data_IF_094565685248
#
_entry.id   IF_094565685248
#
_cell.length_a   1.000
_cell.length_b   1.000
_cell.length_c   1.000
_cell.angle_alpha   90.00
_cell.angle_beta   90.00
_cell.angle_gamma   90.00
#
_symmetry.space_group_name_H-M   'P 1'
#
loop_
_entity.id
_entity.type
_entity.pdbx_description
1 polymer ?
#
# COMPACT_ATOMS: atom_id res chain seq x y z
N UNK A 1 14.65 30.76 -7.20
CA UNK A 1 13.77 29.87 -6.05
C UNK A 1 13.82 28.58 -6.75
N UNK A 2 14.06 27.18 -6.00
CA UNK A 2 14.09 25.67 -7.01
C UNK A 2 12.67 25.43 -6.39
N UNK A 3 11.87 25.14 -7.64
CA UNK A 3 10.54 24.41 -7.47
C UNK A 3 11.17 22.82 -7.14
N UNK A 4 10.97 22.30 -5.98
CA UNK A 4 10.87 20.97 -5.70
C UNK A 4 9.93 20.02 -6.60
N UNK A 5 9.28 19.51 -7.31
CA UNK A 5 8.83 18.81 -7.90
C UNK A 5 8.93 17.42 -7.47
N UNK A 6 7.55 16.91 -6.50
CA UNK A 6 8.44 15.05 -6.10
C UNK A 6 7.45 14.11 -7.47
N UNK A 7 8.35 13.59 -7.93
CA UNK A 7 7.88 12.60 -9.35
C UNK A 7 7.43 11.31 -8.25
N UNK A 8 5.96 11.09 -8.41
CA UNK A 8 5.68 10.23 -7.40
C UNK A 8 6.02 8.68 -8.61
N UNK A 9 6.46 7.48 -8.33
CA UNK A 9 6.42 6.33 -8.93
C UNK A 9 5.76 5.10 -7.97
N UNK A 10 5.22 4.52 -8.77
CA UNK A 10 4.18 3.26 -8.40
C UNK A 10 4.36 2.33 -7.17
N UNK A 11 5.67 2.19 -7.05
CA UNK A 11 6.41 0.99 -6.16
C UNK A 11 5.83 1.17 -4.46
N UNK A 12 5.67 0.02 -3.64
CA UNK A 12 5.73 0.11 -2.28
C UNK A 12 7.23 0.65 -1.64
N UNK A 13 8.46 0.11 -2.29
CA UNK A 13 9.62 1.04 -1.71
C UNK A 13 9.29 2.33 -1.95
N UNK A 14 9.35 2.88 -3.19
CA UNK A 14 9.00 4.05 -3.69
C UNK A 14 8.26 5.09 -3.06
N UNK A 15 7.38 4.37 -2.00
CA UNK A 15 6.05 5.18 -1.63
C UNK A 15 6.54 5.69 -0.26
N UNK A 16 7.76 4.55 0.70
CA UNK A 16 8.18 3.94 1.92
C UNK A 16 9.48 5.72 1.60
N UNK A 17 9.94 5.73 0.95
CA UNK A 17 11.14 6.75 -0.11
C UNK A 17 10.63 8.14 0.34
N UNK A 18 9.25 8.29 -0.52
CA UNK A 18 8.55 9.80 -0.92
C UNK A 18 8.36 10.64 0.11
N UNK A 19 8.13 9.47 1.07
CA UNK A 19 6.98 10.02 2.07
C UNK A 19 8.38 9.94 3.39
N UNK A 20 9.30 9.66 3.10
CA UNK A 20 10.46 9.86 4.08
C UNK A 20 11.14 11.60 3.93
N UNK A 21 11.10 11.35 2.10
CA UNK A 21 11.73 12.38 1.76
C UNK A 21 10.42 14.01 2.12
N UNK A 22 9.47 13.39 2.23
CA UNK A 22 7.97 14.51 2.37
C UNK A 22 8.07 15.06 3.85
N UNK A 23 8.91 14.15 4.59
CA UNK A 23 8.70 14.11 6.37
C UNK A 23 10.09 14.94 6.37
N UNK A 24 10.90 14.71 5.73
CA UNK A 24 12.27 15.86 5.67
C UNK A 24 12.05 16.88 5.64
N UNK A 25 11.53 17.08 4.10
CA UNK A 25 11.06 18.43 3.84
C UNK A 25 9.91 19.42 4.67
N UNK A 26 9.33 18.87 5.34
CA UNK A 26 8.79 19.51 6.47
C UNK A 26 9.22 20.03 7.89
N UNK A 27 9.93 19.40 8.18
CA UNK A 27 11.18 19.25 8.74
C UNK A 27 12.13 20.50 8.43
N UNK A 28 12.88 20.81 7.78
CA UNK A 28 12.89 21.56 7.20
C UNK A 28 12.88 22.77 6.86
N UNK A 29 11.58 23.05 6.29
CA UNK A 29 10.49 23.94 6.16
C UNK A 29 10.23 24.70 7.46
N UNK A 30 10.02 23.41 8.65
CA UNK A 30 9.68 24.45 10.05
C UNK A 30 10.59 24.98 10.69
N UNK A 31 12.07 24.75 10.46
CA UNK A 31 13.25 24.66 10.82
C UNK A 31 13.74 26.23 9.74
N UNK A 32 13.10 26.67 8.91
CA UNK A 32 13.55 27.58 7.65
C UNK A 32 12.43 28.99 8.43
N UNK A 33 11.04 28.48 8.91
CA UNK A 33 10.25 29.09 9.11
C UNK A 33 10.73 29.97 10.61
N UNK A 34 10.99 28.90 11.70
CA UNK A 34 11.33 29.64 12.54
C UNK A 34 13.05 30.52 12.48
N UNK A 35 13.59 30.60 11.91
CA UNK A 35 14.78 31.09 11.48
C UNK A 35 14.06 32.73 10.70
N UNK A 36 13.18 32.61 9.82
CA UNK A 36 12.88 33.52 8.84
C UNK A 36 12.41 34.55 10.13
N UNK A 37 11.11 33.62 10.97
CA UNK A 37 10.44 34.44 11.72
C UNK A 37 11.04 34.90 12.96
N UNK A 38 12.52 35.11 13.10
CA UNK A 38 13.71 35.25 14.61
C UNK A 38 14.27 36.29 13.24
N UNK A 39 14.68 35.86 12.47
CA UNK A 39 15.14 36.91 11.39
C UNK A 39 14.13 38.32 11.61
N UNK A 40 12.87 38.08 11.28
CA UNK A 40 11.97 38.97 10.93
C UNK A 40 11.61 40.04 12.11
N UNK A 41 11.43 39.34 13.60
CA UNK A 41 11.54 39.73 14.56
C UNK A 41 12.96 40.63 14.68
N UNK A 42 13.95 40.40 14.26
CA UNK A 42 15.13 41.26 15.14
C UNK A 42 15.42 42.08 13.94
N UNK A 43 15.35 42.35 12.87
CA UNK A 43 15.80 43.01 11.68
C UNK A 43 14.53 43.90 10.72
N UNK A 44 13.05 43.30 10.92
CA UNK A 44 12.31 43.20 9.50
C UNK A 44 10.87 43.99 10.47
N UNK A 45 9.83 44.68 9.10
CA UNK A 45 8.43 44.74 9.82
C UNK A 45 7.86 43.64 10.29
N UNK A 46 6.50 44.10 10.98
CA UNK A 46 5.72 42.72 10.89
C UNK A 46 5.15 42.39 9.55
N UNK A 47 5.43 43.30 8.49
CA UNK A 47 4.93 42.69 7.20
C UNK A 47 5.78 41.68 6.46
N UNK A 48 6.86 42.05 6.71
CA UNK A 48 8.15 40.86 6.52
C UNK A 48 7.82 39.23 6.96
N UNK A 49 7.44 39.39 8.31
CA UNK A 49 7.39 38.30 9.44
C UNK A 49 5.73 38.01 8.64
N UNK A 50 4.98 38.70 8.04
CA UNK A 50 3.58 37.43 8.22
C UNK A 50 3.62 37.46 6.22
N UNK A 51 4.50 38.09 5.73
CA UNK A 51 5.48 37.24 4.45
C UNK A 51 5.86 36.02 4.54
N UNK A 52 6.88 36.11 4.93
CA UNK A 52 7.30 34.84 5.67
C UNK A 52 6.61 33.09 6.01
N UNK A 53 5.31 34.18 6.88
CA UNK A 53 4.73 33.19 7.47
C UNK A 53 4.04 32.96 6.17
N UNK A 54 3.73 33.45 5.41
CA UNK A 54 2.21 33.18 4.18
C UNK A 54 3.24 32.01 3.50
N UNK A 55 4.18 32.40 2.97
CA UNK A 55 5.68 31.45 2.09
C UNK A 55 5.43 30.13 2.83
N UNK A 56 5.90 29.96 3.83
CA UNK A 56 6.51 28.69 4.67
C UNK A 56 4.91 27.78 4.28
N UNK A 57 3.74 28.39 5.02
CA UNK A 57 2.48 27.62 5.04
C UNK A 57 2.28 27.10 3.59
N UNK A 58 2.49 28.05 2.46
CA UNK A 58 1.95 27.98 1.19
C UNK A 58 2.89 26.33 0.82
N UNK A 59 4.04 26.48 1.13
CA UNK A 59 4.63 25.27 0.61
C UNK A 59 4.65 24.07 1.59
N UNK A 60 4.10 24.57 3.12
CA UNK A 60 4.10 23.29 3.79
C UNK A 60 2.57 22.41 3.39
N UNK A 61 1.19 23.43 2.89
CA UNK A 61 0.36 23.02 1.94
C UNK A 61 0.65 22.28 0.88
N UNK A 62 1.47 22.44 -0.14
CA UNK A 62 2.14 21.93 -0.81
C UNK A 62 2.62 20.36 -0.70
N UNK A 63 3.46 20.80 0.16
CA UNK A 63 4.04 19.26 0.76
C UNK A 63 2.67 18.46 1.33
N UNK A 64 1.99 18.83 2.11
CA UNK A 64 0.93 18.08 2.25
C UNK A 64 -0.01 17.55 1.27
N UNK A 65 -0.22 17.90 0.28
CA UNK A 65 -0.74 17.92 -0.73
C UNK A 65 -0.33 16.62 -1.49
N UNK A 66 0.98 16.78 -1.55
CA UNK A 66 1.80 15.91 -2.64
C UNK A 66 1.79 14.32 -1.38
N UNK A 67 1.42 14.62 0.06
CA UNK A 67 1.40 13.51 1.15
C UNK A 67 -0.41 12.75 0.58
N UNK A 68 -0.83 13.51 0.74
CA UNK A 68 -2.45 13.03 0.19
C UNK A 68 -2.37 12.36 -0.75
N UNK A 69 -2.17 12.48 -1.52
CA UNK A 69 -2.09 12.04 -3.15
C UNK A 69 -1.32 10.65 -2.90
N UNK A 70 0.11 10.77 -2.41
CA UNK A 70 0.66 9.41 -2.24
C UNK A 70 0.24 8.16 -1.31
N UNK A 71 -0.53 8.58 -0.16
CA UNK A 71 -1.14 8.07 0.74
C UNK A 71 -2.89 7.49 -0.43
N UNK A 72 -3.71 8.56 -1.18
CA UNK A 72 -4.34 7.97 -2.26
C UNK A 72 -3.72 7.04 -3.01
N UNK A 73 -2.64 6.92 -3.70
CA UNK A 73 -2.32 6.12 -4.79
C UNK A 73 -2.12 4.89 -4.31
N UNK A 74 -1.61 4.34 -2.93
CA UNK A 74 -1.27 3.42 -2.41
C UNK A 74 -2.28 2.52 -1.58
N UNK A 75 -3.57 3.58 -1.35
CA UNK A 75 -4.85 3.04 -1.33
C UNK A 75 -5.76 2.45 -2.48
N UNK A 76 -5.59 3.06 -3.18
CA UNK A 76 -6.07 2.55 -4.55
C UNK A 76 -5.26 1.01 -5.15
N UNK A 77 -3.81 1.21 -5.00
CA UNK A 77 -2.84 -0.01 -5.16
C UNK A 77 -3.66 -1.45 -4.27
N UNK A 78 -3.28 -1.12 -3.00
CA UNK A 78 -4.28 -2.18 -2.13
C UNK A 78 -5.03 -2.84 -2.66
N UNK A 79 -6.41 -1.50 -2.35
CA UNK A 79 -7.37 -2.12 -3.10
C UNK A 79 -7.73 -3.17 -4.60
N UNK A 80 -7.18 -2.92 -5.26
CA UNK A 80 -6.77 -3.28 -6.45
C UNK A 80 -6.60 -4.91 -6.53
N UNK A 81 -5.04 -4.71 -5.67
CA UNK A 81 -4.57 -6.06 -5.07
C UNK A 81 -5.55 -6.85 -4.48
N UNK A 82 -6.16 -6.30 -3.27
CA UNK A 82 -6.87 -7.35 -2.68
C UNK A 82 -8.12 -7.75 -3.65
N UNK A 83 -9.00 -7.12 -4.40
CA UNK A 83 -9.61 -7.66 -5.48
C UNK A 83 -9.49 -8.70 -5.81
N UNK A 84 -8.03 -8.48 -7.06
CA UNK A 84 -6.93 -9.72 -7.29
C UNK A 84 -6.70 -10.66 -6.37
N UNK A 85 -6.83 -10.57 -5.72
CA UNK A 85 -6.50 -11.96 -4.21
C UNK A 85 -7.42 -12.31 -4.66
N UNK A 86 -8.43 -11.78 -4.48
CA UNK A 86 -9.85 -12.79 -3.75
C UNK A 86 -10.88 -12.95 -5.15
N UNK A 87 -10.16 -12.85 -6.35
CA UNK A 87 -10.80 -13.44 -8.07
C UNK A 87 -9.84 -14.68 -7.75
N UNK A 88 -8.71 -14.30 -7.32
CA UNK A 88 -7.31 -15.61 -7.16
C UNK A 88 -8.01 -16.71 -6.34
N UNK A 89 -8.73 -16.42 -5.18
CA UNK A 89 -9.19 -17.08 -4.12
C UNK A 89 -10.68 -18.50 -4.73
N UNK A 90 -11.61 -17.54 -5.39
CA UNK A 90 -12.75 -18.05 -5.67
C UNK A 90 -12.33 -18.83 -6.70
N UNK A 91 -11.11 -18.64 -7.68
CA UNK A 91 -10.80 -19.48 -9.03
C UNK A 91 -10.10 -20.94 -8.24
N UNK A 92 -9.60 -20.57 -6.99
CA UNK A 92 -8.50 -21.46 -6.45
C UNK A 92 -9.50 -22.53 -5.78
N UNK A 93 -10.70 -21.80 -4.95
CA UNK A 93 -12.09 -22.56 -4.51
C UNK A 93 -12.34 -23.81 -5.78
N UNK A 94 -13.23 -23.04 -6.74
CA UNK A 94 -13.49 -23.87 -7.90
C UNK A 94 -12.71 -25.10 -8.23
N UNK A 95 -11.29 -24.80 -8.37
CA UNK A 95 -10.32 -25.81 -8.93
C UNK A 95 -10.10 -26.92 -7.86
N UNK A 96 -10.04 -26.47 -6.43
CA UNK A 96 -10.37 -27.45 -5.47
C UNK A 96 -11.30 -28.58 -5.21
N UNK A 97 -12.34 -27.87 -5.80
CA UNK A 97 -13.94 -28.90 -5.71
C UNK A 97 -13.99 -29.45 -6.89
N UNK A 98 -13.22 -29.02 -8.24
CA UNK A 98 -13.22 -30.07 -9.23
C UNK A 98 -12.12 -31.20 -8.84
N UNK A 99 -11.16 -30.78 -8.24
CA UNK A 99 -9.63 -31.75 -7.87
C UNK A 99 -10.23 -32.75 -6.96
N UNK A 100 -11.20 -32.28 -5.75
CA UNK A 100 -12.17 -33.28 -5.18
C UNK A 100 -12.68 -34.37 -5.54
N UNK A 101 -13.83 -34.04 -6.54
CA UNK A 101 -14.53 -34.79 -7.15
C UNK A 101 -13.81 -35.69 -8.04
N UNK A 102 -13.05 -35.44 -8.77
CA UNK A 102 -12.10 -35.75 -9.31
C UNK A 102 -11.12 -36.89 -8.91
N UNK A 103 -10.47 -37.09 -7.54
CA UNK A 103 -10.30 -38.04 -6.58
C UNK A 103 -10.80 -38.43 -6.37
N UNK A 104 -12.47 -37.98 -5.71
CA UNK A 104 -13.28 -39.13 -5.43
C UNK A 104 -13.78 -40.38 -6.33
N UNK A 105 -14.23 -39.72 -7.58
CA UNK A 105 -14.33 -40.47 -8.80
C UNK A 105 -13.21 -41.60 -9.18
N UNK A 106 -12.03 -41.55 -9.14
CA UNK A 106 -10.42 -41.94 -9.38
C UNK A 106 -10.30 -42.92 -8.30
N UNK A 107 -10.84 -42.82 -6.75
CA UNK A 107 -10.68 -43.74 -5.94
C UNK A 107 -11.76 -45.14 -5.76
N UNK A 108 -13.03 -44.20 -6.46
CA UNK A 108 -13.91 -45.50 -6.17
C UNK A 108 -13.76 -46.30 -7.69
N UNK A 109 -13.35 -46.21 -8.60
CA UNK A 109 -12.92 -46.52 -9.92
C UNK A 109 -11.93 -47.46 -10.07
N UNK A 110 -11.05 -47.04 -9.08
CA UNK A 110 -9.18 -47.75 -9.81
C UNK A 110 -8.70 -48.41 -7.84
N UNK A 111 -9.43 -47.61 -6.68
CA UNK A 111 -8.52 -47.49 -5.54
C UNK A 111 -7.51 -46.38 -5.38
N UNK A 112 -7.80 -46.33 -4.22
CA UNK A 112 -7.18 -44.96 -3.23
C UNK A 112 -5.47 -45.20 -3.61
N UNK A 113 -4.68 -46.26 -3.81
CA UNK A 113 -3.27 -46.81 -3.98
C UNK A 113 -3.03 -46.38 -5.54
N UNK A 114 -4.43 -46.44 -6.92
CA UNK A 114 -3.73 -46.17 -8.19
C UNK A 114 -2.64 -45.10 -8.05
N UNK A 115 -2.04 -45.23 -9.16
CA UNK A 115 -1.04 -44.06 -9.50
C UNK A 115 -1.78 -43.08 -9.75
N UNK A 116 -3.31 -42.97 -10.44
CA UNK A 116 -3.95 -41.64 -10.85
C UNK A 116 -4.66 -41.08 -9.54
N UNK A 117 -4.92 -42.11 -8.42
CA UNK A 117 -5.51 -41.22 -7.52
C UNK A 117 -4.23 -41.06 -6.57
N UNK A 118 -3.26 -41.18 -6.47
CA UNK A 118 -2.16 -40.51 -5.84
C UNK A 118 -1.72 -39.23 -6.41
N UNK A 119 -1.88 -39.34 -7.85
CA UNK A 119 -1.38 -37.77 -8.72
C UNK A 119 -2.75 -36.91 -8.60
N UNK A 120 -3.83 -37.25 -8.24
CA UNK A 120 -4.86 -36.32 -7.99
C UNK A 120 -5.12 -36.17 -6.75
N UNK A 121 -4.37 -36.75 -5.31
CA UNK A 121 -4.51 -36.44 -4.12
C UNK A 121 -3.19 -35.18 -4.04
N UNK A 122 -2.19 -35.73 -4.90
CA UNK A 122 -1.10 -34.80 -4.67
C UNK A 122 -1.12 -33.20 -4.99
N UNK A 123 -2.23 -33.13 -6.41
CA UNK A 123 -2.79 -32.07 -7.09
C UNK A 123 -3.35 -31.59 -6.29
N UNK A 124 -4.38 -31.85 -5.31
CA UNK A 124 -5.40 -31.48 -4.28
C UNK A 124 -4.48 -30.65 -3.50
N UNK A 125 -3.70 -31.52 -2.66
CA UNK A 125 -2.65 -30.86 -1.60
C UNK A 125 -2.08 -29.64 -1.89
N UNK A 126 -1.52 -29.41 -3.25
CA UNK A 126 -0.67 -28.26 -3.68
C UNK A 126 -2.15 -27.61 -4.09
N UNK A 127 -3.15 -27.88 -4.23
CA UNK A 127 -4.30 -26.17 -4.50
C UNK A 127 -4.57 -26.15 -3.14
N UNK A 128 -5.03 -26.89 -2.22
CA UNK A 128 -4.91 -26.27 -0.93
C UNK A 128 -4.10 -25.44 -0.30
N UNK A 129 -2.49 -26.39 -0.51
CA UNK A 129 -1.71 -25.39 0.13
C UNK A 129 -1.66 -23.89 -0.37
N UNK A 130 -1.75 -23.64 -1.84
CA UNK A 130 -1.99 -22.49 -2.70
C UNK A 130 -3.25 -21.44 -2.03
N UNK A 131 -4.31 -21.91 -1.75
CA UNK A 131 -5.55 -21.39 -1.38
C UNK A 131 -5.15 -20.73 -0.10
N UNK A 132 -4.51 -21.50 1.32
CA UNK A 132 -4.29 -21.18 2.74
C UNK A 132 -3.02 -19.67 2.37
N UNK A 133 -1.91 -20.22 1.67
CA UNK A 133 -1.11 -19.30 1.53
C UNK A 133 -1.58 -17.98 0.28
N UNK A 134 -3.22 -18.00 -0.31
CA UNK A 134 -3.88 -16.63 -0.99
C UNK A 134 -4.09 -16.18 0.14
N UNK A 135 -5.17 -17.16 0.96
CA UNK A 135 -5.64 -16.62 2.39
C UNK A 135 -5.00 -15.92 3.80
N UNK A 136 -3.86 -16.21 3.57
CA UNK A 136 -3.12 -15.26 4.63
C UNK A 136 -2.38 -13.69 3.49
N UNK A 137 -2.15 -14.17 2.64
CA UNK A 137 -2.04 -12.59 1.76
C UNK A 137 -3.06 -11.80 1.41
N UNK A 138 -4.36 -12.07 1.61
CA UNK A 138 -5.73 -11.35 1.62
C UNK A 138 -5.68 -10.52 2.91
N UNK A 139 -5.24 -11.17 3.65
CA UNK A 139 -5.40 -10.96 5.39
C UNK A 139 -4.28 -9.87 5.49
N UNK A 140 -3.05 -10.05 5.39
CA UNK A 140 -2.32 -9.05 5.47
C UNK A 140 -2.04 -7.78 4.01
N UNK A 141 -2.76 -7.90 3.13
CA UNK A 141 -2.96 -6.86 2.19
C UNK A 141 -4.52 -6.16 2.66
N UNK A 142 -5.23 -6.80 3.70
CA UNK A 142 -6.79 -6.04 4.43
C UNK A 142 -6.37 -5.27 5.50
N UNK A 143 -5.09 -5.89 5.80
CA UNK A 143 -4.70 -4.89 7.15
C UNK A 143 -3.79 -3.78 6.96
N UNK A 144 -3.47 -3.88 5.27
CA UNK A 144 -2.30 -3.12 5.50
C UNK A 144 -2.69 -1.51 4.48
N UNK A 145 -4.01 -2.60 4.59
CA UNK A 145 -5.04 -1.29 3.55
C UNK A 145 -5.70 -0.84 4.67
N UNK A 146 -5.94 -1.19 5.59
CA UNK A 146 -7.07 -0.78 6.73
C UNK A 146 -5.88 0.19 7.50
N UNK A 147 -4.73 0.28 7.82
CA UNK A 147 -3.90 0.54 8.12
C UNK A 147 -3.30 2.27 7.09
N UNK A 148 -3.67 2.14 5.74
CA UNK A 148 -3.50 2.89 4.95
C UNK A 148 -4.30 3.88 4.86
N UNK A 149 -5.54 3.69 4.86
CA UNK A 149 -6.82 4.06 5.27
C UNK A 149 -6.88 5.61 6.41
N UNK A 150 -6.64 4.37 6.97
CA UNK A 150 -6.04 5.98 8.91
C UNK A 150 -4.98 6.30 8.25
N UNK A 151 -3.83 6.47 7.47
CA UNK A 151 -2.92 7.50 7.16
C UNK A 151 -3.93 8.86 6.35
N UNK A 152 -4.95 7.92 5.14
CA UNK A 152 -5.31 9.26 4.23
C UNK A 152 -5.99 9.55 4.94
N UNK A 153 -7.03 9.74 6.10
CA UNK A 153 -7.75 10.29 6.83
C UNK A 153 -6.90 11.73 7.78
N UNK A 154 -6.02 11.11 8.34
CA UNK A 154 -5.45 11.84 9.26
C UNK A 154 -4.18 12.64 7.96
N UNK A 155 -4.03 12.46 7.14
CA UNK A 155 -3.14 13.45 6.33
C UNK A 155 -4.13 14.86 6.03
#
# INVERSE_FOLDING_TARGET
MAYTSVKISANSSDYQSQMKSAAAQMKVLSAEYTTAATKAKLFGSETDSLKAKAESLTQKITVQKGIVQLNSEQQEKLTKKLSEQKTKQEELKGKIDAAKEAYAKSTEETGKNSEQSKALKKELDKLEQEYKANETAIGKTETALANQTVKTEKS
#
